data_IF_397956472204
#
_entry.id   IF_397956472204
#
_cell.length_a   1.000
_cell.length_b   1.000
_cell.length_c   1.000
_cell.angle_alpha   90.00
_cell.angle_beta   90.00
_cell.angle_gamma   90.00
#
_symmetry.space_group_name_H-M   'P 1'
#
loop_
_entity.id
_entity.type
_entity.pdbx_description
1 polymer ?
#
# COMPACT_ATOMS: atom_id res chain seq x y z
N UNK A 1 23.70 -3.25 -7.67
CA UNK A 1 23.84 -3.04 -9.01
C UNK A 1 23.20 -3.46 -9.53
N UNK A 2 21.27 -3.19 -10.01
CA UNK A 2 20.20 -3.97 -10.73
C UNK A 2 20.33 -3.62 -12.37
N UNK A 3 21.00 -4.95 -12.90
CA UNK A 3 20.88 -4.96 -14.41
C UNK A 3 19.51 -5.59 -15.22
N UNK A 4 18.79 -4.24 -15.19
CA UNK A 4 17.80 -4.44 -16.23
C UNK A 4 17.81 -5.14 -17.29
N UNK A 5 17.25 -6.19 -18.05
CA UNK A 5 17.68 -6.74 -19.24
C UNK A 5 15.93 -6.56 -20.07
N UNK A 6 15.95 -5.51 -21.09
CA UNK A 6 14.77 -5.54 -21.96
C UNK A 6 15.20 -6.28 -22.83
N UNK A 7 14.07 -7.27 -23.61
CA UNK A 7 14.15 -7.72 -25.11
C UNK A 7 12.89 -6.84 -25.83
N UNK A 8 13.76 -6.19 -26.37
CA UNK A 8 13.23 -5.15 -28.07
C UNK A 8 13.54 -5.93 -29.30
N UNK A 9 12.33 -6.31 -29.09
CA UNK A 9 11.73 -7.23 -31.00
C UNK A 9 11.57 -6.00 -31.64
N UNK A 10 12.63 -5.26 -32.44
CA UNK A 10 12.49 -4.66 -33.52
C UNK A 10 11.38 -5.69 -34.67
N UNK A 11 10.32 -5.70 -34.83
CA UNK A 11 9.36 -5.70 -36.13
C UNK A 11 9.82 -4.25 -37.06
N UNK A 12 10.36 -4.10 -38.10
CA UNK A 12 10.11 -3.37 -39.17
C UNK A 12 8.79 -4.00 -39.83
N UNK A 13 7.61 -2.75 -39.62
CA UNK A 13 6.54 -3.15 -40.10
C UNK A 13 6.17 -1.33 -40.56
N UNK A 14 6.35 -0.98 -42.28
CA UNK A 14 5.79 0.36 -42.70
C UNK A 14 3.98 0.28 -42.64
N UNK A 15 3.76 1.61 -42.28
CA UNK A 15 2.27 1.47 -41.88
C UNK A 15 1.11 1.83 -42.85
N UNK A 16 -0.21 1.07 -43.11
CA UNK A 16 -0.85 1.78 -44.71
C UNK A 16 -1.71 2.97 -43.91
N UNK A 17 -2.40 3.41 -44.83
CA UNK A 17 -2.86 4.69 -44.51
C UNK A 17 -4.16 5.68 -44.10
N UNK A 18 -4.34 6.22 -43.27
CA UNK A 18 -5.56 6.90 -43.04
C UNK A 18 -6.67 6.46 -43.95
N UNK A 19 -7.65 6.57 -43.27
CA UNK A 19 -9.08 7.09 -43.56
C UNK A 19 -9.73 8.12 -42.45
N UNK A 20 -10.46 9.03 -42.68
CA UNK A 20 -10.97 10.01 -41.66
C UNK A 20 -12.71 10.00 -42.20
N UNK A 21 -13.57 9.64 -41.17
CA UNK A 21 -14.40 10.29 -41.22
C UNK A 21 -15.27 10.68 -39.71
N UNK A 22 -15.52 11.73 -40.18
CA UNK A 22 -16.40 12.95 -39.00
C UNK A 22 -18.18 12.31 -39.29
N UNK A 23 -18.54 12.49 -38.23
CA UNK A 23 -19.78 12.75 -37.76
C UNK A 23 -20.33 12.96 -36.56
N UNK A 24 -20.95 14.29 -36.52
CA UNK A 24 -21.30 14.89 -34.79
C UNK A 24 -22.72 14.53 -34.54
N UNK A 25 -23.43 14.38 -33.29
CA UNK A 25 -24.25 15.47 -32.85
C UNK A 25 -24.50 14.23 -31.52
N UNK A 26 -24.60 14.63 -30.25
CA UNK A 26 -25.56 15.58 -29.35
C UNK A 26 -26.97 14.66 -28.94
N UNK A 27 -27.36 15.35 -27.45
CA UNK A 27 -28.36 15.09 -26.59
C UNK A 27 -28.59 13.75 -25.71
N UNK A 28 -27.87 13.73 -24.43
CA UNK A 28 -28.68 12.84 -23.28
C UNK A 28 -27.78 13.18 -22.20
N UNK A 29 -27.90 14.40 -21.83
CA UNK A 29 -27.26 14.80 -20.54
C UNK A 29 -28.06 16.48 -20.13
N UNK A 30 -29.41 15.56 -19.36
CA UNK A 30 -30.58 16.99 -18.58
C UNK A 30 -31.29 15.56 -17.88
N UNK A 31 -31.16 14.70 -17.44
CA UNK A 31 -32.32 13.98 -16.65
C UNK A 31 -31.08 13.17 -15.41
N UNK A 32 -30.10 12.97 -15.23
CA UNK A 32 -29.72 12.44 -13.64
C UNK A 32 -29.20 13.55 -12.91
N UNK A 33 -29.03 14.56 -13.11
CA UNK A 33 -28.72 15.77 -12.08
C UNK A 33 -29.77 16.15 -10.91
N UNK A 34 -31.27 15.59 -10.92
CA UNK A 34 -32.39 15.79 -10.31
C UNK A 34 -32.43 14.71 -8.77
N UNK A 35 -31.80 12.93 -9.16
CA UNK A 35 -31.82 11.80 -8.00
C UNK A 35 -30.84 12.00 -7.36
N UNK A 36 -29.82 13.06 -7.38
CA UNK A 36 -28.44 12.64 -6.54
C UNK A 36 -28.40 13.65 -5.29
N UNK A 37 -29.89 14.60 -5.09
CA UNK A 37 -29.27 15.61 -4.29
C UNK A 37 -30.31 15.46 -3.06
N UNK A 38 -30.70 14.19 -3.10
CA UNK A 38 -31.86 13.81 -1.87
C UNK A 38 -31.25 12.73 -1.06
N UNK A 39 -30.18 12.29 -1.33
CA UNK A 39 -29.15 11.18 -0.46
C UNK A 39 -28.23 11.30 0.37
N UNK A 40 -28.11 13.05 0.56
CA UNK A 40 -26.84 13.44 1.53
C UNK A 40 -27.58 14.61 2.70
N UNK A 41 -28.08 13.44 3.60
CA UNK A 41 -28.34 13.88 5.12
C UNK A 41 -28.36 13.28 5.58
N UNK A 42 -27.69 12.58 6.78
CA UNK A 42 -27.96 11.57 7.52
C UNK A 42 -28.15 10.06 7.76
N UNK A 43 -26.68 9.91 7.58
CA UNK A 43 -26.47 7.90 7.94
C UNK A 43 -25.62 8.08 9.17
N UNK A 44 -26.21 8.16 10.13
CA UNK A 44 -25.15 7.69 11.21
C UNK A 44 -25.90 6.27 11.49
N UNK A 45 -25.14 4.64 11.50
CA UNK A 45 -25.00 4.05 11.87
C UNK A 45 -26.54 2.98 12.34
N UNK A 46 -27.41 1.90 12.00
CA UNK A 46 -28.15 1.67 12.32
C UNK A 46 -28.33 1.15 13.33
N UNK A 47 -29.36 2.27 14.60
CA UNK A 47 -29.33 0.94 15.80
C UNK A 47 -29.94 0.10 15.92
N UNK A 48 -29.92 -0.64 15.10
CA UNK A 48 -30.70 -1.77 14.76
C UNK A 48 -29.59 -2.84 14.98
N UNK A 49 -28.34 -2.65 14.42
CA UNK A 49 -27.41 -3.61 14.65
C UNK A 49 -26.44 -3.51 16.29
N UNK A 50 -26.30 -2.55 16.49
CA UNK A 50 -25.59 -2.70 18.20
C UNK A 50 -26.27 -3.05 19.30
N UNK A 51 -27.95 -3.37 18.69
CA UNK A 51 -28.85 -4.43 19.58
C UNK A 51 -28.85 -5.86 19.65
N UNK A 52 -28.42 -5.97 18.54
CA UNK A 52 -28.31 -7.66 17.69
C UNK A 52 -26.66 -8.20 18.34
N UNK A 53 -26.15 -7.04 19.13
CA UNK A 53 -24.61 -7.80 19.06
C UNK A 53 -24.36 -7.86 20.89
N UNK A 54 -25.09 -7.49 21.23
CA UNK A 54 -25.37 -6.73 22.79
C UNK A 54 -25.89 -8.41 23.16
N UNK A 55 -26.05 -9.47 22.58
CA UNK A 55 -26.91 -10.51 22.49
C UNK A 55 -26.12 -11.97 23.00
N UNK A 56 -24.68 -11.36 22.30
CA UNK A 56 -23.82 -12.54 22.09
C UNK A 56 -22.62 -12.31 22.88
N UNK A 57 -21.84 -11.40 23.69
CA UNK A 57 -21.24 -11.03 24.52
C UNK A 57 -21.28 -11.83 25.76
N UNK A 58 -20.56 -13.08 25.83
CA UNK A 58 -19.94 -13.89 26.86
C UNK A 58 -18.54 -13.09 26.80
N UNK A 59 -18.00 -12.64 27.91
CA UNK A 59 -16.63 -12.62 28.34
C UNK A 59 -15.53 -13.62 28.12
N UNK A 60 -15.06 -13.99 26.96
CA UNK A 60 -13.86 -14.80 26.47
C UNK A 60 -13.86 -15.07 24.83
N UNK A 61 -14.10 -13.49 24.23
CA UNK A 61 -13.93 -14.03 22.69
C UNK A 61 -12.56 -13.37 22.03
N UNK A 62 -11.73 -14.57 22.45
CA UNK A 62 -9.80 -14.63 21.87
C UNK A 62 -10.20 -14.32 20.45
N UNK A 63 -10.35 -13.26 19.46
CA UNK A 63 -10.59 -13.15 18.03
C UNK A 63 -9.41 -14.06 17.45
N UNK A 64 -8.25 -14.89 17.96
CA UNK A 64 -7.70 -15.88 17.34
C UNK A 64 -7.97 -16.58 15.80
N UNK A 65 -7.90 -15.83 14.73
CA UNK A 65 -8.20 -16.45 13.32
C UNK A 65 -9.49 -15.95 13.26
N UNK A 66 -10.25 -14.51 13.35
CA UNK A 66 -11.60 -14.24 13.16
C UNK A 66 -11.21 -13.11 12.23
N UNK A 67 -10.39 -12.01 11.28
CA UNK A 67 -10.20 -11.46 10.68
C UNK A 67 -10.79 -12.01 9.03
N UNK A 68 -10.83 -12.81 9.05
CA UNK A 68 -11.33 -13.17 7.46
C UNK A 68 -12.26 -12.74 7.34
N UNK A 69 -13.62 -12.48 7.99
CA UNK A 69 -14.68 -12.16 7.73
C UNK A 69 -15.24 -10.85 7.60
N UNK A 70 -15.90 -10.09 6.48
CA UNK A 70 -16.18 -9.19 6.77
C UNK A 70 -16.95 -8.39 7.63
N UNK A 71 -17.51 -9.24 8.31
CA UNK A 71 -18.73 -9.02 9.56
C UNK A 71 -17.60 -9.44 10.89
N UNK A 72 -16.80 -10.23 10.75
CA UNK A 72 -15.86 -10.02 12.15
C UNK A 72 -15.17 -8.75 11.92
N UNK A 73 -14.42 -8.01 10.51
CA UNK A 73 -13.50 -6.65 10.72
C UNK A 73 -14.54 -5.75 10.93
N UNK A 74 -16.05 -5.66 11.16
CA UNK A 74 -16.98 -4.53 11.28
C UNK A 74 -17.16 -4.48 12.50
N UNK A 75 -17.33 -5.97 13.49
CA UNK A 75 -17.90 -6.06 15.03
C UNK A 75 -16.10 -5.57 15.54
N UNK A 76 -14.99 -5.53 15.00
CA UNK A 76 -13.48 -5.06 15.36
C UNK A 76 -14.03 -3.50 15.49
N UNK A 77 -14.40 -3.21 14.19
CA UNK A 77 -14.21 -1.62 13.66
C UNK A 77 -15.77 -0.81 14.81
N UNK A 78 -16.38 -1.83 15.49
CA UNK A 78 -17.68 -0.77 15.99
C UNK A 78 -17.10 -1.06 17.71
N UNK A 79 -16.39 -2.23 17.70
CA UNK A 79 -15.96 -2.17 19.00
C UNK A 79 -14.80 -1.02 19.36
N UNK A 80 -13.84 -0.96 18.59
CA UNK A 80 -12.68 -0.23 18.52
C UNK A 80 -13.44 1.39 18.36
N UNK A 81 -14.72 1.73 17.83
CA UNK A 81 -15.45 3.25 17.82
C UNK A 81 -16.26 3.26 19.23
N UNK A 82 -16.74 2.26 20.30
CA UNK A 82 -17.35 2.25 21.23
C UNK A 82 -16.24 2.60 22.03
N UNK A 83 -14.85 2.64 22.16
CA UNK A 83 -13.75 2.51 22.95
C UNK A 83 -13.07 4.25 22.68
N UNK A 84 -12.94 4.34 21.24
CA UNK A 84 -12.35 5.34 21.58
C UNK A 84 -13.00 6.61 20.29
N UNK A 85 -13.91 6.46 20.47
CA UNK A 85 -15.22 7.26 19.59
C UNK A 85 -15.61 8.50 20.42
N UNK A 86 -15.41 8.77 21.43
CA UNK A 86 -15.54 10.14 21.96
C UNK A 86 -14.58 10.88 21.99
N UNK A 87 -13.54 10.46 21.91
CA UNK A 87 -12.12 11.04 22.07
C UNK A 87 -11.59 11.35 20.08
N UNK A 88 -11.93 10.61 19.46
CA UNK A 88 -11.45 10.40 18.32
C UNK A 88 -12.55 9.96 17.37
N UNK A 89 -12.46 10.78 16.00
CA UNK A 89 -12.79 10.09 14.37
C UNK A 89 -12.48 9.20 13.54
N UNK A 90 -13.45 8.11 13.82
CA UNK A 90 -12.38 6.97 13.24
C UNK A 90 -13.14 6.96 11.84
N UNK A 91 -13.03 6.65 10.92
CA UNK A 91 -13.20 6.44 9.44
C UNK A 91 -12.40 5.43 8.83
N UNK A 92 -13.42 4.45 7.66
CA UNK A 92 -13.52 2.97 7.43
C UNK A 92 -14.12 3.09 5.77
N UNK A 93 -14.17 3.91 5.47
CA UNK A 93 -14.39 4.04 4.47
C UNK A 93 -13.41 4.00 2.97
N UNK A 94 -12.06 3.28 2.89
CA UNK A 94 -11.16 2.91 2.40
C UNK A 94 -11.52 2.52 0.98
N UNK A 95 -10.85 2.76 -0.37
CA UNK A 95 -10.49 2.10 -1.45
C UNK A 95 -9.90 1.29 -1.45
N UNK A 96 -10.41 -0.07 -1.83
CA UNK A 96 -8.69 -1.17 -1.83
C UNK A 96 -8.81 -1.38 -3.42
N UNK A 97 -7.58 -1.12 -3.97
CA UNK A 97 -7.97 -0.85 -5.53
C UNK A 97 -6.57 -2.28 -5.39
N UNK A 98 -7.23 -3.31 -6.05
CA UNK A 98 -6.60 -4.62 -6.76
C UNK A 98 -5.70 -3.94 -8.09
N UNK A 99 -4.65 -3.63 -8.66
CA UNK A 99 -3.75 -3.71 -9.64
C UNK A 99 -3.17 -5.06 -10.04
N UNK A 100 -4.07 -6.22 -10.49
CA UNK A 100 -4.06 -7.38 -10.99
C UNK A 100 -2.85 -7.40 -12.10
N UNK A 101 -1.82 -8.33 -12.15
CA UNK A 101 -0.91 -8.80 -13.38
C UNK A 101 -1.41 -8.91 -14.43
N UNK A 102 -2.63 -8.72 -14.88
CA UNK A 102 -3.49 -9.27 -16.28
C UNK A 102 -3.56 -7.91 -16.71
N UNK A 103 -3.94 -6.45 -16.05
CA UNK A 103 -4.43 -5.34 -15.91
C UNK A 103 -2.66 -4.52 -16.64
N UNK A 104 -1.57 -4.85 -16.19
CA UNK A 104 -0.54 -4.63 -16.71
C UNK A 104 0.23 -5.01 -18.04
N UNK A 105 -0.54 -6.15 -18.32
CA UNK A 105 -0.01 -6.75 -19.80
C UNK A 105 -0.63 -6.47 -20.48
N UNK A 106 -2.33 -5.54 -20.39
CA UNK A 106 -2.60 -5.25 -21.76
C UNK A 106 -1.79 -3.76 -22.30
N UNK A 107 -1.71 -3.82 -23.56
CA UNK A 107 -0.74 -2.44 -24.28
C UNK A 107 -1.58 -0.72 -23.97
N UNK A 108 -2.88 -1.02 -23.51
CA UNK A 108 -3.37 0.05 -23.44
C UNK A 108 -3.22 0.77 -21.99
N UNK A 109 -2.77 0.09 -20.86
CA UNK A 109 -2.62 0.07 -19.77
C UNK A 109 -0.88 0.45 -19.23
N UNK A 110 0.21 -0.69 -20.20
CA UNK A 110 1.56 -0.55 -20.01
C UNK A 110 1.77 0.79 -19.42
N UNK A 111 1.37 2.29 -20.21
CA UNK A 111 1.95 3.23 -19.54
C UNK A 111 1.08 3.15 -18.22
N UNK A 112 0.47 3.26 -17.74
CA UNK A 112 -0.49 3.19 -16.46
C UNK A 112 0.23 2.44 -15.21
N UNK A 113 0.75 1.28 -15.46
CA UNK A 113 1.82 0.15 -14.44
C UNK A 113 3.06 0.57 -14.38
N UNK A 114 3.69 1.68 -14.82
CA UNK A 114 5.09 2.37 -14.57
C UNK A 114 5.23 2.26 -13.11
N UNK A 115 6.19 1.38 -12.87
CA UNK A 115 7.16 1.11 -11.41
C UNK A 115 6.00 0.33 -10.59
N UNK A 116 5.18 -0.76 -11.54
CA UNK A 116 4.78 -1.68 -11.16
C UNK A 116 5.44 -2.95 -11.49
N UNK A 117 5.60 -4.08 -10.90
CA UNK A 117 6.39 -5.64 -11.43
C UNK A 117 4.99 -5.62 -12.18
N UNK A 118 5.33 -5.92 -13.49
CA UNK A 118 4.08 -6.82 -14.31
C UNK A 118 3.70 -8.28 -13.74
N UNK A 119 4.12 -9.01 -13.04
CA UNK A 119 4.25 -10.37 -12.65
C UNK A 119 3.76 -10.37 -11.34
N UNK A 120 3.52 -9.35 -10.92
CA UNK A 120 2.80 -9.38 -9.35
C UNK A 120 1.48 -8.93 -9.07
N UNK A 121 0.91 -9.38 -8.50
CA UNK A 121 -0.28 -8.29 -7.92
C UNK A 121 0.05 -7.44 -6.92
N UNK A 122 -0.49 -6.03 -6.69
CA UNK A 122 -0.68 -5.30 -5.90
C UNK A 122 -2.04 -4.47 -5.51
N UNK A 123 -1.99 -4.27 -4.36
CA UNK A 123 -3.19 -3.76 -3.61
C UNK A 123 -2.90 -2.70 -3.02
N UNK A 124 -3.83 -1.57 -3.41
CA UNK A 124 -3.41 -0.17 -2.62
C UNK A 124 -4.37 0.11 -2.14
N UNK A 125 -4.29 0.44 -0.81
CA UNK A 125 -5.26 1.04 0.20
C UNK A 125 -5.47 2.97 -0.01
N UNK A 126 -6.44 3.14 -0.58
CA UNK A 126 -7.13 4.91 -0.40
C UNK A 126 -7.58 4.75 0.66
N UNK A 127 -7.46 5.69 1.63
CA UNK A 127 -7.75 5.91 2.64
C UNK A 127 -8.85 7.06 2.71
N UNK A 128 -9.93 6.53 3.76
CA UNK A 128 -11.02 8.23 3.50
C UNK A 128 -9.97 9.33 4.14
N UNK A 129 -10.40 10.36 2.73
CA UNK A 129 -9.87 12.11 3.50
C UNK A 129 -10.49 13.07 4.15
N UNK A 130 -9.17 13.68 4.93
CA UNK A 130 -10.46 14.34 5.87
C UNK A 130 -11.13 15.87 4.97
N UNK A 131 -11.59 16.40 5.60
CA UNK A 131 -12.63 17.58 4.96
C UNK A 131 -11.59 18.77 4.27
N UNK A 132 -11.17 19.34 3.38
CA UNK A 132 -10.40 19.85 2.96
C UNK A 132 -9.17 19.63 3.03
N UNK A 133 -8.81 17.99 3.22
CA UNK A 133 -7.54 17.27 2.41
C UNK A 133 -7.58 17.75 0.57
N UNK A 134 -6.23 18.23 0.42
CA UNK A 134 -5.78 18.58 -1.11
C UNK A 134 -5.67 17.00 -1.39
N UNK A 135 -6.35 17.48 -3.00
CA UNK A 135 -6.17 15.34 -3.51
C UNK A 135 -4.96 15.52 -4.67
N UNK A 136 -4.44 14.84 -4.17
CA UNK A 136 -3.32 14.19 -5.48
C UNK A 136 -3.58 12.69 -6.40
N UNK A 137 -3.07 11.77 -5.73
CA UNK A 137 -4.22 10.60 -6.04
C UNK A 137 -5.53 9.87 -5.27
N UNK A 138 -6.01 9.33 -5.86
CA UNK A 138 -7.21 8.40 -5.00
C UNK A 138 -6.14 7.33 -3.81
N UNK A 139 -5.02 6.94 -3.90
CA UNK A 139 -4.12 6.03 -3.08
C UNK A 139 -3.18 6.85 -2.35
N UNK A 140 -2.93 8.07 -2.36
CA UNK A 140 -1.83 8.53 -1.54
C UNK A 140 -2.72 9.90 -0.89
N UNK A 141 -2.43 9.63 0.29
CA UNK A 141 -3.61 10.68 1.23
C UNK A 141 -2.00 11.52 2.22
N UNK A 142 -2.84 12.52 2.60
CA UNK A 142 -2.47 13.47 2.99
C UNK A 142 -2.87 13.14 4.83
N UNK A 143 -1.98 13.31 5.85
CA UNK A 143 -1.96 12.66 7.49
C UNK A 143 -1.89 13.93 8.43
N UNK A 144 -2.40 14.78 9.35
CA UNK A 144 -1.74 15.19 10.16
C UNK A 144 -1.18 14.15 11.27
N UNK A 145 -0.21 15.19 11.84
CA UNK A 145 0.92 14.82 12.69
C UNK A 145 0.63 13.66 13.86
N UNK A 146 -0.55 14.13 14.43
CA UNK A 146 -1.27 13.22 15.55
C UNK A 146 -2.30 12.02 15.07
N UNK A 147 -2.58 12.14 13.77
CA UNK A 147 -3.57 10.92 13.54
C UNK A 147 -2.51 9.52 13.34
N UNK A 148 -3.47 8.83 12.71
CA UNK A 148 -2.48 7.14 12.74
C UNK A 148 -3.72 6.29 11.55
N UNK A 149 -3.44 5.85 10.74
CA UNK A 149 -3.97 4.74 10.15
C UNK A 149 -3.46 2.86 10.72
N UNK A 150 -4.92 2.51 10.69
CA UNK A 150 -4.96 0.88 10.65
C UNK A 150 -5.17 0.40 9.70
N UNK A 151 -4.18 -0.87 10.04
CA UNK A 151 -4.50 -2.02 8.65
C UNK A 151 -4.84 -3.38 9.24
N UNK A 152 -5.87 -3.58 9.22
CA UNK A 152 -5.86 -5.86 9.99
C UNK A 152 -6.60 -6.06 8.79
N UNK A 153 -6.85 -7.43 9.60
CA UNK A 153 -7.56 -8.55 8.23
C UNK A 153 -6.46 -9.80 7.90
N UNK A 154 -6.43 -10.30 7.38
CA UNK A 154 -5.37 -11.41 6.63
C UNK A 154 -4.22 -11.39 5.62
N UNK A 155 -3.10 -11.76 6.17
CA UNK A 155 -2.36 -12.23 4.91
C UNK A 155 -2.73 -12.87 3.89
N UNK A 156 -1.88 -12.88 2.82
CA UNK A 156 -2.36 -13.21 2.07
C UNK A 156 -2.10 -14.46 1.76
N UNK A 157 -2.76 -15.65 0.88
CA UNK A 157 -2.57 -17.12 0.84
C UNK A 157 -1.13 -17.33 0.37
N UNK A 158 -0.66 -18.59 0.38
CA UNK A 158 0.57 -19.20 0.60
C UNK A 158 0.96 -18.42 -1.16
N UNK A 159 2.52 -17.76 -1.27
CA UNK A 159 2.81 -17.36 -2.20
C UNK A 159 4.37 -17.06 -2.07
N UNK A 160 4.89 -16.97 -2.88
CA UNK A 160 6.34 -16.57 -2.70
C UNK A 160 6.70 -15.34 -2.13
N UNK A 161 6.13 -14.04 -1.93
CA UNK A 161 6.40 -13.47 -1.51
C UNK A 161 4.61 -12.50 -1.08
N UNK A 162 5.05 -11.66 -0.06
CA UNK A 162 4.30 -10.97 0.34
C UNK A 162 4.78 -9.50 1.11
N UNK A 163 4.96 -8.13 0.71
CA UNK A 163 5.36 -6.90 1.47
C UNK A 163 4.50 -5.64 1.66
N UNK A 164 4.09 -5.42 2.72
CA UNK A 164 3.21 -4.20 3.24
C UNK A 164 4.12 -3.32 3.23
N UNK A 165 4.15 -2.31 2.52
CA UNK A 165 5.23 -1.04 2.23
C UNK A 165 4.09 0.75 2.44
N UNK A 166 4.75 1.12 3.47
CA UNK A 166 4.26 2.96 3.42
C UNK A 166 5.58 3.27 2.42
N UNK A 167 5.08 4.47 1.32
CA UNK A 167 5.78 4.95 0.46
C UNK A 167 5.75 6.87 0.97
N UNK A 168 6.21 7.27 0.85
CA UNK A 168 6.50 9.06 0.64
C UNK A 168 5.99 8.92 -0.77
N UNK A 169 4.91 9.58 -1.77
CA UNK A 169 5.00 9.35 -2.97
C UNK A 169 5.09 10.61 -3.65
N UNK A 170 4.93 11.87 -2.24
CA UNK A 170 5.42 13.46 -3.19
C UNK A 170 5.70 13.91 -2.31
N UNK A 171 7.24 15.00 -2.42
CA UNK A 171 6.80 16.10 -1.89
C UNK A 171 6.88 16.97 -2.55
N UNK A 172 6.49 18.69 -1.36
CA UNK A 172 6.51 19.84 -1.75
C UNK A 172 8.03 20.00 -1.35
N UNK A 173 9.39 20.53 -2.28
CA UNK A 173 10.61 20.53 -2.47
C UNK A 173 10.96 22.41 -2.31
N UNK A 174 9.75 23.66 -2.52
CA UNK A 174 9.91 24.65 -2.58
C UNK A 174 10.92 25.03 -4.20
N UNK A 175 11.30 23.91 -4.98
CA UNK A 175 12.32 24.32 -5.92
C UNK A 175 11.08 24.36 -7.00
N UNK A 176 10.22 23.90 -7.33
CA UNK A 176 9.99 23.54 -8.78
C UNK A 176 8.78 24.56 -8.84
N UNK A 177 8.72 25.69 -9.65
CA UNK A 177 8.28 26.85 -9.14
C UNK A 177 6.99 26.84 -10.64
N UNK A 178 6.25 25.86 -10.92
CA UNK A 178 5.12 25.68 -11.78
C UNK A 178 4.60 24.70 -10.74
N UNK A 179 3.07 24.85 -9.95
CA UNK A 179 2.80 23.59 -9.24
C UNK A 179 3.55 21.99 -8.78
N UNK A 180 4.41 22.19 -9.01
CA UNK A 180 5.41 20.75 -9.24
C UNK A 180 5.92 19.92 -8.16
N UNK A 181 4.49 19.35 -7.83
CA UNK A 181 5.82 18.66 -6.27
C UNK A 181 6.72 17.10 -6.93
N UNK A 182 7.66 16.84 -6.23
CA UNK A 182 7.99 15.73 -6.81
C UNK A 182 7.54 14.14 -6.61
N UNK A 183 7.32 13.34 -7.25
CA UNK A 183 6.77 12.36 -7.19
C UNK A 183 8.36 11.44 -7.04
N UNK A 184 8.75 11.18 -5.64
CA UNK A 184 9.45 10.94 -4.70
C UNK A 184 9.62 9.22 -4.02
N UNK A 185 7.91 8.71 -4.17
CA UNK A 185 8.10 7.53 -4.36
C UNK A 185 9.09 6.64 -3.63
N UNK A 186 9.46 6.69 -2.35
CA UNK A 186 10.46 6.24 -1.54
C UNK A 186 9.85 5.37 -0.20
N UNK A 187 10.09 4.36 -0.01
CA UNK A 187 9.81 3.88 1.36
C UNK A 187 10.00 4.38 2.31
N UNK A 188 9.26 4.33 4.03
CA UNK A 188 9.91 5.30 4.72
C UNK A 188 10.21 4.34 5.59
N UNK A 189 10.52 3.26 5.39
CA UNK A 189 10.73 2.38 6.11
C UNK A 189 10.87 0.59 5.13
N UNK A 190 11.55 -0.26 6.04
CA UNK A 190 11.72 -1.61 5.37
C UNK A 190 10.20 -2.25 5.55
N UNK A 191 9.99 -3.10 4.55
CA UNK A 191 8.37 -3.69 4.26
C UNK A 191 8.10 -4.46 5.14
N UNK A 192 6.99 -4.51 6.00
CA UNK A 192 6.02 -5.61 6.63
C UNK A 192 6.23 -6.78 5.42
N UNK A 193 6.82 -7.84 5.69
CA UNK A 193 6.97 -8.99 4.78
C UNK A 193 6.84 -10.67 5.46
N UNK A 194 6.54 -12.08 5.14
CA UNK A 194 6.68 -13.17 5.85
C UNK A 194 7.95 -13.17 6.76
N UNK A 195 8.87 -12.94 6.75
CA UNK A 195 10.59 -12.61 7.34
C UNK A 195 10.43 -12.27 8.61
N UNK A 196 9.59 -10.69 9.05
CA UNK A 196 9.34 -9.95 10.15
C UNK A 196 8.20 -9.60 10.53
N UNK A 197 6.71 -10.11 9.76
CA UNK A 197 5.86 -9.73 9.94
C UNK A 197 5.76 -10.50 11.74
N UNK A 198 4.70 -9.41 12.71
CA UNK A 198 4.16 -9.74 13.63
C UNK A 198 2.46 -10.13 13.40
N UNK A 199 2.60 -12.01 13.70
CA UNK A 199 0.99 -12.93 13.14
C UNK A 199 1.50 -13.75 14.53
N UNK A 200 0.14 -14.67 15.35
CA UNK A 200 -0.16 -15.72 15.24
C UNK A 200 0.65 -16.62 15.04
N UNK A 201 1.89 -16.76 14.92
CA UNK A 201 2.65 -18.02 13.73
C UNK A 201 3.49 -18.91 14.86
N UNK A 202 4.19 -19.69 14.11
CA UNK A 202 5.12 -20.75 15.01
C UNK A 202 6.62 -20.20 14.90
N UNK A 203 6.91 -18.82 13.88
CA UNK A 203 7.91 -18.22 13.53
C UNK A 203 8.23 -18.62 12.31
N UNK A 204 8.19 -19.81 11.36
CA UNK A 204 8.23 -20.06 10.28
C UNK A 204 7.65 -19.14 8.85
N UNK A 205 8.77 -18.82 7.86
CA UNK A 205 8.50 -18.04 7.00
C UNK A 205 7.00 -18.53 5.86
N UNK A 206 6.65 -19.34 5.89
CA UNK A 206 5.43 -20.32 5.38
C UNK A 206 4.11 -19.94 6.57
N UNK A 207 4.30 -20.05 7.65
CA UNK A 207 3.25 -19.76 8.49
C UNK A 207 2.81 -18.10 8.93
N UNK A 208 3.34 -17.26 8.20
CA UNK A 208 3.34 -16.26 8.22
C UNK A 208 1.98 -15.52 6.91
N UNK A 209 1.33 -16.49 5.89
CA UNK A 209 0.40 -16.95 5.84
C UNK A 209 -1.17 -16.74 6.01
N UNK A 210 -2.31 -16.08 5.39
CA UNK A 210 -3.28 -16.67 6.72
C UNK A 210 -3.51 -16.15 7.21
N UNK A 211 -2.63 -15.14 7.77
CA UNK A 211 -3.02 -15.10 9.65
C UNK A 211 -3.27 -13.67 9.27
N UNK A 212 -3.96 -13.78 10.81
CA UNK A 212 -4.74 -12.60 11.33
C UNK A 212 -3.28 -11.14 11.80
N UNK A 213 -3.71 -9.98 11.14
CA UNK A 213 -2.85 -8.82 11.57
C UNK A 213 -2.84 -7.53 11.43
N UNK A 214 -2.54 -6.97 12.60
CA UNK A 214 -2.76 -5.58 12.30
C UNK A 214 -1.72 -4.59 12.00
N UNK A 215 -1.47 -3.71 11.50
CA UNK A 215 -0.55 -2.68 10.98
C UNK A 215 -0.86 -1.60 11.34
N UNK A 216 -0.16 -0.80 12.57
CA UNK A 216 -0.48 0.73 12.72
C UNK A 216 0.78 1.65 12.78
N UNK A 217 -0.18 2.68 11.41
CA UNK A 217 1.17 3.96 11.03
C UNK A 217 0.67 4.51 11.85
N UNK A 218 1.76 5.28 12.10
CA UNK A 218 1.77 6.97 12.75
C UNK A 218 3.22 7.65 13.13
N UNK A 219 2.84 8.87 13.03
CA UNK A 219 3.93 9.78 13.58
C UNK A 219 4.30 9.86 14.91
N UNK A 220 2.89 9.45 15.79
CA UNK A 220 3.08 10.28 17.34
C UNK A 220 2.88 8.83 17.83
N UNK A 221 3.83 8.35 18.85
CA UNK A 221 4.37 7.22 19.82
C UNK A 221 3.13 7.04 21.16
N UNK A 222 2.73 8.23 21.04
CA UNK A 222 1.46 8.20 22.07
C UNK A 222 -0.09 7.95 21.19
N UNK A 223 -0.10 7.91 20.65
CA UNK A 223 -1.30 7.41 19.08
C UNK A 223 -1.05 6.11 19.16
N UNK A 224 0.50 5.69 18.41
CA UNK A 224 0.53 3.94 18.23
C UNK A 224 0.41 3.42 19.90
N UNK A 225 0.67 3.63 21.01
CA UNK A 225 0.22 3.30 22.26
C UNK A 225 -1.14 3.36 22.74
N UNK A 226 -1.37 4.37 22.51
CA UNK A 226 -3.17 4.36 22.88
C UNK A 226 -3.61 3.39 21.67
N UNK A 227 -3.76 3.44 20.52
CA UNK A 227 -4.65 2.58 20.11
C UNK A 227 -4.20 0.81 20.21
N UNK A 228 -2.68 0.56 20.49
CA UNK A 228 -2.03 -0.66 20.72
C UNK A 228 -3.10 -1.16 22.13
N UNK A 229 -3.39 -0.48 23.00
CA UNK A 229 -3.96 -0.88 23.98
C UNK A 229 -5.66 -0.77 24.31
N UNK A 230 -6.21 -0.17 23.12
CA UNK A 230 -7.57 0.22 22.29
C UNK A 230 -7.97 -1.53 22.11
N UNK A 231 -6.90 -2.03 20.84
CA UNK A 231 -7.05 -2.62 20.09
C UNK A 231 -6.92 -4.34 21.40
N UNK A 232 -5.98 -4.34 22.46
CA UNK A 232 -5.65 -5.40 23.36
C UNK A 232 -7.01 -5.47 24.29
N UNK A 233 -7.89 -3.74 24.39
CA UNK A 233 -9.13 -3.98 25.80
C UNK A 233 -10.46 -4.73 25.05
N UNK A 234 -9.86 -4.76 23.23
CA UNK A 234 -11.26 -5.17 22.43
C UNK A 234 -10.59 -7.16 22.03
N UNK A 235 -9.65 -7.69 22.72
CA UNK A 235 -9.43 -9.09 22.56
C UNK A 235 -8.81 -9.38 21.68
N UNK A 236 -7.61 -8.19 21.01
CA UNK A 236 -7.03 -8.14 19.86
C UNK A 236 -5.56 -8.65 20.29
N UNK A 237 -4.69 -9.60 20.04
CA UNK A 237 -3.23 -10.05 20.39
C UNK A 237 -2.83 -8.97 20.02
N UNK A 238 -1.24 -8.49 21.11
CA UNK A 238 -0.58 -7.59 20.73
C UNK A 238 0.52 -8.00 20.13
N UNK A 239 0.35 -9.54 20.12
CA UNK A 239 1.63 -10.32 18.67
C UNK A 239 1.12 -10.46 17.34
N UNK A 240 -0.15 -9.45 16.95
CA UNK A 240 -0.50 -9.41 15.70
C UNK A 240 -0.17 -7.91 15.40
N UNK A 241 0.60 -7.56 16.40
CA UNK A 241 0.81 -5.84 16.32
C UNK A 241 2.08 -5.36 15.77
N UNK A 242 2.19 -4.79 14.08
CA UNK A 242 3.25 -4.42 13.21
C UNK A 242 3.17 -2.88 13.49
N UNK A 243 4.30 -2.48 13.10
CA UNK A 243 4.46 -0.49 13.39
C UNK A 243 5.25 -0.18 12.26
N UNK A 244 4.60 0.44 11.86
CA UNK A 244 5.00 1.32 10.43
C UNK A 244 4.80 3.05 11.18
N UNK A 245 6.05 4.06 11.25
CA UNK A 245 6.76 4.82 11.68
C UNK A 245 6.17 6.13 9.96
N UNK A 246 6.32 7.05 10.45
CA UNK A 246 6.04 8.39 9.97
C UNK A 246 7.17 9.55 10.48
N UNK A 247 8.53 9.05 10.44
CA UNK A 247 9.09 10.04 10.95
C UNK A 247 9.42 11.73 10.74
N UNK A 248 8.93 12.15 11.43
CA UNK A 248 8.96 13.42 11.08
C UNK A 248 10.23 14.29 10.85
N UNK A 249 11.51 13.75 11.12
CA UNK A 249 12.59 14.44 10.40
C UNK A 249 12.44 13.90 8.81
N UNK A 250 11.81 13.51 8.65
CA UNK A 250 11.74 12.85 6.84
C UNK A 250 10.10 13.14 5.94
N UNK A 251 9.56 13.66 6.66
CA UNK A 251 7.87 13.63 6.33
C UNK A 251 7.40 15.16 6.56
N UNK A 252 6.85 15.90 5.90
CA UNK A 252 6.13 16.96 6.07
C UNK A 252 4.81 16.93 6.10
N UNK A 253 4.11 16.44 7.32
CA UNK A 253 2.58 16.27 7.40
C UNK A 253 1.66 17.16 7.69
N UNK A 254 0.65 17.10 7.45
CA UNK A 254 -0.60 18.05 7.68
C UNK A 254 -1.34 17.58 5.96
N UNK A 255 -2.43 18.77 6.30
CA UNK A 255 -3.59 18.24 4.86
C UNK A 255 -3.61 19.07 3.78
N UNK A 256 -2.50 19.79 3.77
CA UNK A 256 -2.65 21.22 2.95
C UNK A 256 -1.77 20.65 1.32
N UNK A 257 -1.96 21.58 0.65
CA UNK A 257 -1.16 21.35 -0.51
C UNK A 257 0.23 21.02 -0.51
N UNK A 258 0.96 21.62 0.56
CA UNK A 258 2.32 21.83 0.87
C UNK A 258 2.66 20.26 1.62
N UNK A 259 2.11 20.14 2.28
CA UNK A 259 2.52 18.83 2.89
C UNK A 259 2.28 17.70 2.10
N UNK A 260 3.06 16.64 2.49
CA UNK A 260 3.72 15.36 1.97
C UNK A 260 2.60 14.55 1.63
N UNK A 261 2.82 13.49 0.75
CA UNK A 261 1.41 12.70 0.65
C UNK A 261 2.02 11.27 0.96
N UNK A 262 1.01 10.35 1.58
CA UNK A 262 1.97 9.02 1.81
C UNK A 262 0.82 8.11 1.25
N UNK A 263 0.92 6.93 0.63
CA UNK A 263 0.00 5.32 0.21
C UNK A 263 1.02 4.68 0.90
N UNK A 264 -0.21 3.37 0.89
CA UNK A 264 0.33 2.02 1.57
C UNK A 264 -0.25 0.58 0.23
N UNK A 265 1.41 0.31 0.25
CA UNK A 265 0.76 -0.98 -0.87
C UNK A 265 1.07 -1.88 -0.17
N UNK A 266 0.63 -2.85 -0.69
CA UNK A 266 0.66 -4.35 -0.46
C UNK A 266 0.98 -5.02 -1.82
N UNK A 267 2.42 -5.67 -2.05
CA UNK A 267 3.01 -6.23 -3.09
C UNK A 267 2.50 -7.75 -2.48
N UNK A 268 1.88 -8.71 -3.85
CA UNK A 268 1.94 -10.20 -3.54
C UNK A 268 2.17 -10.59 -4.52
N UNK A 269 3.50 -11.87 -4.71
CA UNK A 269 3.90 -12.49 -5.52
C UNK A 269 4.15 -13.59 -5.60
N UNK A 270 3.53 -14.50 -6.94
CA UNK A 270 3.63 -15.67 -7.29
C UNK A 270 3.04 -16.13 -6.16
N UNK A 271 1.63 -16.46 -6.10
CA UNK A 271 0.56 -17.29 -5.29
C UNK A 271 0.78 -18.81 -5.57
N UNK A 272 0.89 -19.60 -4.93
CA UNK A 272 0.99 -21.26 -4.86
C UNK A 272 0.23 -21.74 -5.66
N UNK A 273 -1.17 -21.18 -5.23
CA UNK A 273 -2.51 -21.57 -5.98
C UNK A 273 -3.03 -20.42 -6.60
N UNK A 274 -3.00 -20.18 -7.95
CA UNK A 274 -3.35 -18.89 -8.98
C UNK A 274 -5.09 -18.91 -8.22
N UNK A 275 -5.90 -20.16 -8.50
CA UNK A 275 -7.15 -20.04 -8.25
C UNK A 275 -7.56 -19.16 -6.72
N UNK A 276 -6.77 -20.03 -5.55
CA UNK A 276 -7.01 -19.14 -5.13
C UNK A 276 -6.58 -17.83 -4.14
N UNK A 277 -5.37 -17.76 -4.84
CA UNK A 277 -4.70 -16.27 -4.78
C UNK A 277 -6.17 -15.21 -5.68
N UNK A 278 -6.46 -15.30 -6.85
CA UNK A 278 -7.57 -14.67 -7.45
C UNK A 278 -8.77 -14.44 -6.57
N UNK A 279 -9.23 -15.59 -6.22
CA UNK A 279 -10.34 -15.38 -4.75
C UNK A 279 -9.61 -14.09 -3.62
N UNK A 280 -8.97 -14.58 -3.17
CA UNK A 280 -8.20 -13.27 -2.11
C UNK A 280 -8.44 -12.13 -2.76
N UNK A 281 -7.67 -11.66 -3.81
CA UNK A 281 -7.61 -10.44 -4.79
C UNK A 281 -9.39 -9.93 -5.12
N UNK A 282 -9.87 -10.57 -5.54
CA UNK A 282 -11.45 -10.38 -5.84
C UNK A 282 -12.26 -9.88 -4.45
N UNK A 283 -11.62 -10.23 -3.11
CA UNK A 283 -12.25 -9.57 -2.10
C UNK A 283 -11.30 -9.66 -0.76
N UNK A 284 -10.13 -8.87 -0.96
CA UNK A 284 -9.13 -8.68 -0.52
C UNK A 284 -9.91 -8.24 1.43
N UNK A 285 -9.58 -9.07 2.38
CA UNK A 285 -10.05 -9.57 3.41
C UNK A 285 -9.66 -8.21 4.34
N UNK A 286 -9.19 -7.00 3.98
CA UNK A 286 -8.01 -6.05 4.89
C UNK A 286 -9.06 -4.41 5.39
N UNK A 287 -9.35 -4.35 6.35
CA UNK A 287 -9.90 -3.00 6.46
C UNK A 287 -8.69 -2.13 6.82
N UNK A 288 -8.89 -0.91 6.34
CA UNK A 288 -8.23 0.00 6.77
C UNK A 288 -9.03 1.35 7.40
N UNK A 289 -8.48 1.44 8.31
CA UNK A 289 -8.71 3.10 9.65
C UNK A 289 -8.09 4.34 9.10
N UNK A 290 -8.75 5.27 9.29
CA UNK A 290 -7.83 6.55 9.86
C UNK A 290 -8.57 6.46 10.83
N UNK A 291 -7.64 6.97 11.91
CA UNK A 291 -8.16 7.78 13.40
C UNK A 291 -7.45 9.16 13.19
N UNK A 292 -8.45 10.07 13.64
CA UNK A 292 -7.98 11.22 13.71
C UNK A 292 -8.83 11.78 15.07
N UNK A 293 -7.82 12.37 15.86
CA UNK A 293 -8.60 13.30 17.24
C UNK A 293 -9.12 14.44 16.63
N UNK A 294 -10.24 14.54 17.73
CA UNK A 294 -11.48 15.54 17.43
C UNK A 294 -10.50 16.63 18.12
N UNK A 295 -9.71 17.07 19.17
CA UNK A 295 -9.02 17.78 19.23
C UNK A 295 -7.93 17.76 18.89
N UNK A 296 -7.39 19.06 17.93
CA UNK A 296 -5.87 18.84 17.76
C UNK A 296 -5.05 18.49 18.74
N UNK A 297 -3.81 17.96 18.89
CA UNK A 297 -2.93 17.49 20.13
C UNK A 297 -1.89 18.62 19.58
N UNK A 298 -1.68 20.01 20.11
CA UNK A 298 -0.44 20.60 20.63
C UNK A 298 0.86 20.31 20.52
N UNK A 299 1.46 18.93 21.15
CA UNK A 299 2.50 18.45 21.20
C UNK A 299 2.27 16.71 20.87
N UNK A 300 3.18 15.75 19.68
CA UNK A 300 3.10 14.74 19.80
C UNK A 300 4.75 14.02 20.39
N UNK A 301 4.74 12.86 20.28
CA UNK A 301 5.84 12.30 20.73
C UNK A 301 6.65 11.50 19.69
N UNK A 302 7.68 12.29 19.11
CA UNK A 302 8.28 11.39 17.33
C UNK A 302 8.70 10.57 18.08
N UNK A 303 9.07 9.75 16.65
CA UNK A 303 10.21 8.20 16.48
C UNK A 303 11.43 9.24 15.74
N UNK A 304 12.33 8.50 16.18
CA UNK A 304 13.24 8.55 15.31
C UNK A 304 13.13 8.15 14.03
N UNK A 305 14.02 8.19 12.94
CA UNK A 305 14.21 7.71 11.69
C UNK A 305 14.15 6.43 11.41
N UNK A 306 13.16 5.22 11.13
CA UNK A 306 13.63 3.97 11.44
C UNK A 306 15.20 3.22 10.79
N UNK A 307 15.75 2.47 11.93
CA UNK A 307 17.06 1.82 10.88
C UNK A 307 17.01 1.22 10.18
N UNK A 308 17.29 0.79 8.79
CA UNK A 308 16.98 -0.29 8.12
C UNK A 308 17.90 -1.57 7.89
N UNK A 309 17.26 -3.23 7.50
CA UNK A 309 17.99 -3.71 7.44
C UNK A 309 19.24 -3.42 6.51
N UNK A 310 20.50 -4.30 6.26
CA UNK A 310 21.78 -3.62 5.59
C UNK A 310 21.16 -4.67 4.28
N UNK A 311 20.58 -4.08 2.86
CA UNK A 311 20.44 -4.95 1.54
C UNK A 311 20.78 -5.69 1.31
N UNK A 312 22.38 -6.03 1.89
CA UNK A 312 23.64 -7.04 1.29
C UNK A 312 23.77 -7.54 2.62
N UNK A 313 23.09 -8.92 2.98
CA UNK A 313 23.59 -9.93 3.76
C UNK A 313 25.14 -10.45 3.34
N UNK A 314 25.20 -9.83 2.65
CA UNK A 314 26.98 -10.29 1.91
C UNK A 314 27.78 -9.25 1.19
N UNK A 315 28.98 -9.26 1.32
CA UNK A 315 29.65 -7.90 1.10
C UNK A 315 30.00 -8.29 -0.28
N UNK A 316 29.79 -8.91 -1.02
CA UNK A 316 30.27 -8.93 -2.69
C UNK A 316 28.94 -9.83 -3.09
N UNK A 317 28.43 -9.44 -4.60
CA UNK A 317 27.55 -10.19 -5.26
C UNK A 317 28.51 -11.25 -6.16
N UNK A 318 30.39 -11.32 -6.39
CA UNK A 318 30.94 -12.02 -6.60
C UNK A 318 30.93 -13.01 -6.73
N UNK A 319 30.32 -14.25 -5.44
CA UNK A 319 29.82 -15.18 -5.54
C UNK A 319 28.76 -15.82 -6.19
N UNK A 320 27.55 -14.93 -6.85
CA UNK A 320 26.86 -15.32 -7.83
C UNK A 320 27.54 -14.84 -9.46
N UNK A 321 28.25 -14.53 -9.75
CA UNK A 321 29.33 -14.18 -10.72
C UNK A 321 28.97 -15.38 -11.89
N UNK A 322 29.56 -16.78 -11.24
CA UNK A 322 29.27 -17.82 -11.84
C UNK A 322 27.39 -18.45 -12.22
N UNK A 323 26.97 -18.04 -11.40
CA UNK A 323 24.84 -18.35 -11.74
C UNK A 323 24.44 -17.51 -12.54
N UNK A 324 24.99 -15.98 -12.37
CA UNK A 324 24.77 -15.39 -13.64
C UNK A 324 25.32 -15.40 -15.02
N UNK A 325 26.35 -15.60 -15.06
CA UNK A 325 27.46 -16.09 -16.60
C UNK A 325 26.37 -17.75 -16.82
N UNK A 326 26.10 -18.54 -15.91
CA UNK A 326 24.99 -19.27 -16.64
C UNK A 326 23.94 -19.13 -16.90
N UNK A 327 23.14 -18.27 -16.22
CA UNK A 327 22.20 -18.02 -16.99
C UNK A 327 21.78 -17.04 -18.21
N UNK A 328 23.24 -16.10 -18.26
CA UNK A 328 23.47 -15.25 -19.57
C UNK A 328 23.09 -16.72 -20.83
N UNK A 329 24.24 -17.81 -20.79
CA UNK A 329 24.68 -18.40 -21.55
C UNK A 329 23.35 -19.11 -22.20
N UNK A 330 22.27 -19.52 -21.23
CA UNK A 330 21.40 -20.20 -21.20
C UNK A 330 20.39 -19.31 -22.34
N UNK A 331 20.31 -18.05 -21.99
CA UNK A 331 19.26 -16.80 -22.52
C UNK A 331 20.04 -17.04 -23.60
N UNK A 332 21.30 -16.48 -24.47
CA UNK A 332 21.40 -16.50 -25.58
C UNK A 332 21.58 -17.80 -26.49
N UNK A 333 21.47 -18.76 -25.75
CA UNK A 333 20.92 -20.28 -26.52
C UNK A 333 19.58 -19.90 -26.86
N UNK A 334 19.00 -19.44 -26.27
CA UNK A 334 17.39 -19.31 -25.92
C UNK A 334 17.20 -18.70 -27.25
N UNK A 335 17.40 -17.62 -27.53
CA UNK A 335 17.45 -16.39 -28.50
C UNK A 335 18.05 -16.61 -29.37
N UNK A 336 19.16 -17.65 -30.01
CA UNK A 336 19.43 -17.83 -31.62
C UNK A 336 20.86 -16.97 -31.49
N UNK A 337 21.70 -17.29 -30.21
CA UNK A 337 22.85 -16.93 -30.39
C UNK A 337 23.83 -15.88 -30.95
N UNK A 338 23.03 -15.09 -31.39
CA UNK A 338 23.75 -13.46 -31.95
C UNK A 338 22.91 -12.16 -31.92
N UNK A 339 21.62 -12.42 -31.30
CA UNK A 339 21.01 -11.30 -30.65
C UNK A 339 21.93 -10.35 -29.70
N UNK A 340 22.49 -9.67 -30.18
CA UNK A 340 23.15 -8.27 -28.89
C UNK A 340 21.75 -8.14 -27.73
N UNK A 341 22.07 -8.75 -26.74
CA UNK A 341 22.14 -8.02 -25.40
C UNK A 341 22.31 -6.68 -24.82
N UNK A 342 21.82 -5.93 -25.72
CA UNK A 342 22.72 -4.44 -25.45
C UNK A 342 21.80 -4.10 -23.81
N UNK A 343 22.88 -4.74 -22.95
CA UNK A 343 22.82 -4.30 -21.21
C UNK A 343 22.85 -2.91 -21.13
N UNK A 344 22.33 -1.84 -21.54
CA UNK A 344 22.32 -0.36 -21.10
C UNK A 344 22.38 -0.71 -19.10
N UNK A 345 23.34 0.15 -18.95
CA UNK A 345 23.39 0.65 -17.36
C UNK A 345 22.86 1.53 -17.37
N UNK A 346 21.49 2.07 -16.92
CA UNK A 346 21.12 3.26 -16.42
C UNK A 346 21.29 3.05 -14.52
N UNK A 347 22.06 4.10 -14.32
CA UNK A 347 22.33 4.47 -13.32
C UNK A 347 20.77 4.90 -12.78
N UNK A 348 20.17 4.24 -12.00
CA UNK A 348 19.20 4.16 -11.17
C UNK A 348 18.96 4.21 -9.82
N UNK A 349 19.16 5.60 -8.91
CA UNK A 349 19.05 5.61 -7.86
C UNK A 349 18.15 5.01 -6.90
N UNK A 350 18.05 4.24 -6.35
CA UNK A 350 17.12 3.27 -5.37
C UNK A 350 17.74 2.69 -3.87
N UNK A 351 18.66 3.77 -3.21
CA UNK A 351 18.31 4.26 -2.03
C UNK A 351 17.48 4.80 -1.45
N UNK A 352 16.37 4.57 -0.55
CA UNK A 352 15.50 6.08 -0.46
C UNK A 352 16.03 6.78 0.49
N UNK A 353 17.29 5.66 1.48
CA UNK A 353 17.98 6.97 2.15
C UNK A 353 18.08 8.01 1.56
N UNK A 354 19.23 7.60 0.53
CA UNK A 354 20.03 8.62 -0.65
C UNK A 354 18.59 9.70 -1.31
N UNK A 355 17.75 8.93 -1.89
CA UNK A 355 16.76 10.03 -2.58
C UNK A 355 16.14 10.59 -1.52
N UNK A 356 15.77 10.07 -0.35
CA UNK A 356 14.93 10.92 1.18
C UNK A 356 16.15 12.29 1.16
N UNK A 357 16.79 12.19 1.47
CA UNK A 357 18.11 12.87 1.60
C UNK A 357 18.41 13.60 0.28
N UNK A 358 18.65 13.29 -0.44
CA UNK A 358 18.56 14.39 -1.96
C UNK A 358 16.95 15.07 -2.70
N UNK A 359 15.84 14.56 -2.48
CA UNK A 359 15.05 14.75 -3.07
C UNK A 359 15.19 14.41 -4.35
N UNK A 360 15.41 13.01 -4.57
CA UNK A 360 15.12 12.75 -5.90
C UNK A 360 14.18 11.04 -6.39
N UNK A 361 13.58 11.46 -7.06
CA UNK A 361 12.84 10.15 -7.24
C UNK A 361 13.76 8.45 -7.26
N UNK A 362 13.10 8.19 -6.45
CA UNK A 362 13.13 6.69 -6.00
C UNK A 362 12.34 5.31 -6.36
N UNK A 363 11.74 5.62 -7.27
CA UNK A 363 10.87 4.90 -8.21
C UNK A 363 10.24 3.47 -7.80
N UNK A 364 9.61 3.99 -6.35
CA UNK A 364 8.97 2.98 -5.50
C UNK A 364 9.83 1.73 -5.10
N UNK A 365 11.20 2.22 -4.48
CA UNK A 365 12.25 1.49 -4.29
C UNK A 365 11.38 0.31 -3.30
N UNK A 366 11.61 -1.18 -3.28
CA UNK A 366 11.47 -2.28 -2.71
C UNK A 366 12.75 -2.68 -2.25
N UNK A 367 12.96 -2.67 -0.72
CA UNK A 367 13.85 -2.75 0.17
C UNK A 367 13.31 -4.47 0.49
N UNK A 368 12.99 -4.93 -0.70
CA UNK A 368 12.50 -6.91 -0.10
C UNK A 368 14.12 -7.37 0.74
N UNK A 369 13.97 -6.97 1.68
CA UNK A 369 15.43 -7.27 2.57
C UNK A 369 15.83 -8.83 3.08
#
# INVERSE_FOLDING_TARGET
>A
MLVYVTLILERRKKPPRVCKQDFRRTHLFLFIVCQLLLWSTTNGLPKSIREREKANKSNDQDWGGAFGTQSARESITVDLIDIIGDAYDVRSDGIVQVIAQETCRQPENAKRCKGLNPDSSYVAFGIERLPGEAIYSPYANRFREDEAVIFFGKTPPLAKYFGHTEYLNTIDDGKRRSNGRLDIQASLQDPINPSNINVTSDGSYSDSFNKDYVVISSADQNMYSMLSNALQQIGISSETFNRQVWPKEQVNLGIFYSSDTISTIMRIAFFEDQAIGEQYLSDVPITALRITPKLMKEEILPYPIPIRASKYPGDNERKYKRALNKLERKIRKNIGGDKRLDSTTVPIQLDPEECLAENTQCFYDSPDS
#
